data_IF_941394650335
#
_entry.id   IF_941394650335
#
_cell.length_a   1.000
_cell.length_b   1.000
_cell.length_c   1.000
_cell.angle_alpha   90.00
_cell.angle_beta   90.00
_cell.angle_gamma   90.00
#
_symmetry.space_group_name_H-M   'P 1'
#
loop_
_entity.id
_entity.type
_entity.pdbx_description
1 polymer ?
#
# COMPACT_ATOMS: atom_id res chain seq x y z
N UNK A 1 12.66 12.73 42.67
CA UNK A 1 12.55 13.51 41.37
C UNK A 1 10.97 13.43 41.27
N UNK A 2 10.29 14.49 40.89
CA UNK A 2 9.20 14.09 40.11
C UNK A 2 9.21 13.36 39.10
N UNK A 3 8.70 12.66 38.07
CA UNK A 3 8.95 12.05 36.96
C UNK A 3 7.27 13.00 36.32
N UNK A 4 7.11 13.69 35.97
CA UNK A 4 6.15 14.24 35.35
C UNK A 4 5.97 12.82 34.16
N UNK A 5 4.07 13.18 34.64
CA UNK A 5 3.75 11.77 33.89
C UNK A 5 3.68 11.80 32.60
N UNK A 6 3.78 10.64 31.39
CA UNK A 6 4.11 10.98 30.09
C UNK A 6 2.55 10.83 29.91
N UNK A 7 2.77 12.06 28.80
CA UNK A 7 1.25 12.21 28.47
C UNK A 7 0.78 11.28 27.48
N UNK A 8 0.57 9.94 27.20
CA UNK A 8 0.70 9.24 25.65
C UNK A 8 -0.14 9.84 24.51
N UNK A 9 0.68 9.74 23.59
CA UNK A 9 0.54 10.86 21.90
C UNK A 9 -0.52 9.27 21.04
N UNK A 10 -1.04 9.78 20.58
CA UNK A 10 -1.78 8.73 19.70
C UNK A 10 -2.01 9.13 17.94
N UNK A 11 -1.54 8.14 17.08
CA UNK A 11 -1.65 8.91 15.70
C UNK A 11 -2.95 8.19 15.22
N UNK A 12 -3.74 8.78 14.57
CA UNK A 12 -4.72 7.66 13.43
C UNK A 12 -4.58 8.41 12.13
N UNK A 13 -4.60 7.32 11.23
CA UNK A 13 -4.24 7.40 9.90
C UNK A 13 -5.59 6.85 9.12
N UNK A 14 -6.08 7.13 8.50
CA UNK A 14 -7.08 6.71 7.71
C UNK A 14 -6.91 5.91 6.50
N UNK A 15 -7.77 5.61 6.11
CA UNK A 15 -7.79 5.03 4.36
C UNK A 15 -7.32 5.83 3.28
N UNK A 16 -7.73 5.55 1.82
CA UNK A 16 -7.97 6.25 0.77
C UNK A 16 -6.63 6.33 0.21
N UNK A 17 -5.93 5.01 -0.66
CA UNK A 17 -5.15 5.43 -1.47
C UNK A 17 -4.70 6.70 -2.53
N UNK A 18 -5.49 7.62 -2.78
CA UNK A 18 -5.03 8.70 -2.98
C UNK A 18 -4.85 9.59 -1.79
N UNK A 19 -5.09 9.19 -0.77
CA UNK A 19 -4.34 10.53 0.24
C UNK A 19 -2.93 9.69 0.96
N UNK A 20 -2.49 8.69 0.38
CA UNK A 20 -1.34 7.97 0.60
C UNK A 20 0.40 9.00 0.56
N UNK A 21 -0.01 9.63 -0.37
CA UNK A 21 1.19 10.48 -0.82
C UNK A 21 1.21 11.90 0.30
N UNK A 22 0.20 12.49 0.70
CA UNK A 22 -0.14 13.23 1.82
C UNK A 22 -0.08 12.99 3.19
N UNK A 23 -0.46 11.97 3.33
CA UNK A 23 0.09 11.04 4.84
C UNK A 23 1.60 10.56 4.47
N UNK A 24 2.22 10.33 3.74
CA UNK A 24 3.38 10.05 3.44
C UNK A 24 3.98 11.58 4.08
N UNK A 25 3.66 12.57 3.19
CA UNK A 25 4.37 13.90 3.94
C UNK A 25 4.08 14.28 4.85
N UNK A 26 3.10 14.20 5.62
CA UNK A 26 2.94 14.38 6.99
C UNK A 26 3.76 13.63 7.88
N UNK A 27 3.91 12.34 8.01
CA UNK A 27 4.81 11.42 8.50
C UNK A 27 6.39 11.87 8.46
N UNK A 28 6.92 12.23 7.28
CA UNK A 28 7.89 12.48 6.90
C UNK A 28 8.30 13.85 7.91
N UNK A 29 7.13 14.86 8.42
CA UNK A 29 7.33 15.79 8.52
C UNK A 29 7.18 16.09 10.04
N UNK A 30 7.46 14.35 10.44
CA UNK A 30 6.87 14.09 12.02
C UNK A 30 8.10 13.24 11.98
N UNK A 31 8.46 12.60 11.22
CA UNK A 31 9.77 12.17 11.63
C UNK A 31 10.97 12.66 11.49
N UNK A 32 11.07 13.99 10.78
CA UNK A 32 12.11 15.00 10.73
C UNK A 32 12.07 15.61 12.06
N UNK A 33 11.26 15.84 12.41
CA UNK A 33 11.12 16.13 14.36
C UNK A 33 11.07 14.90 15.55
N UNK A 34 11.83 13.66 14.55
CA UNK A 34 11.90 12.80 15.82
C UNK A 34 10.56 12.48 16.66
N UNK A 35 9.47 12.86 16.36
CA UNK A 35 8.34 12.25 16.84
C UNK A 35 8.08 10.80 16.92
N UNK A 36 7.39 10.20 18.09
CA UNK A 36 7.24 9.06 18.46
C UNK A 36 5.87 8.93 18.98
N UNK A 37 5.11 8.28 18.85
CA UNK A 37 3.87 7.80 18.85
C UNK A 37 3.50 6.54 19.84
N UNK A 38 2.76 6.80 20.93
CA UNK A 38 2.32 5.51 22.01
C UNK A 38 1.55 4.77 21.24
N UNK A 39 0.31 5.32 20.31
CA UNK A 39 -0.11 4.28 19.72
C UNK A 39 -0.63 5.04 18.13
N UNK A 40 -0.72 3.88 17.43
CA UNK A 40 -1.40 4.23 16.16
C UNK A 40 -2.26 3.16 15.54
N UNK A 41 -3.55 4.01 15.31
CA UNK A 41 -4.35 3.24 15.05
C UNK A 41 -5.01 3.81 13.64
N UNK A 42 -4.78 2.63 12.64
CA UNK A 42 -4.79 2.81 10.75
C UNK A 42 -5.58 2.35 10.40
N UNK A 43 -5.78 2.05 9.06
CA UNK A 43 -7.09 1.57 8.48
C UNK A 43 -6.82 2.22 6.87
N UNK A 44 -6.85 1.06 5.94
CA UNK A 44 -6.37 0.64 4.61
C UNK A 44 -4.43 0.95 4.13
N UNK A 45 -4.77 2.04 2.73
CA UNK A 45 -3.41 2.72 2.66
C UNK A 45 -2.51 3.32 4.06
N UNK A 46 -3.29 4.09 5.15
CA UNK A 46 -2.91 4.66 6.45
C UNK A 46 -2.21 3.25 7.57
N UNK A 47 -2.44 1.79 7.34
CA UNK A 47 -1.88 0.95 7.98
C UNK A 47 -0.40 0.55 7.21
N UNK A 48 -0.09 0.63 5.76
CA UNK A 48 1.24 0.55 5.17
C UNK A 48 1.66 1.72 5.81
N UNK A 49 1.32 3.28 5.27
CA UNK A 49 2.46 4.32 5.90
C UNK A 49 2.53 4.33 7.43
N UNK A 50 1.53 3.63 8.33
CA UNK A 50 2.20 3.39 9.91
C UNK A 50 3.01 2.68 9.95
N UNK A 51 3.47 1.53 9.10
CA UNK A 51 4.48 0.22 9.16
C UNK A 51 5.75 0.86 8.77
N UNK A 52 5.53 1.86 7.54
CA UNK A 52 6.74 2.31 7.01
C UNK A 52 7.26 3.79 8.18
N UNK A 53 6.44 4.36 8.61
CA UNK A 53 6.92 5.22 10.04
C UNK A 53 7.64 4.41 10.93
N UNK A 54 6.90 3.33 11.72
CA UNK A 54 7.49 2.87 12.63
C UNK A 54 8.19 1.34 12.29
N UNK A 55 8.50 0.78 11.11
CA UNK A 55 9.21 -0.11 11.27
C UNK A 55 9.80 -0.69 9.78
N UNK A 56 10.15 0.58 9.39
CA UNK A 56 10.73 0.23 7.41
C UNK A 56 11.96 -1.01 7.27
N UNK A 57 11.68 -1.26 6.40
CA UNK A 57 12.94 -2.28 5.98
C UNK A 57 14.09 -1.23 5.67
N UNK A 58 15.27 -1.60 6.05
CA UNK A 58 16.38 -1.08 6.30
C UNK A 58 16.60 0.35 6.60
N UNK A 59 15.62 0.36 7.82
CA UNK A 59 15.68 1.39 8.93
C UNK A 59 15.37 2.97 8.74
N UNK A 60 15.65 3.55 7.39
CA UNK A 60 15.15 4.88 7.27
C UNK A 60 13.77 4.85 7.24
N UNK A 61 13.31 5.81 8.46
CA UNK A 61 11.46 5.92 8.03
C UNK A 61 11.33 6.92 7.02
N UNK A 62 12.08 8.20 7.02
CA UNK A 62 12.17 9.25 6.10
C UNK A 62 12.44 8.53 4.59
N UNK A 63 13.61 7.85 3.84
CA UNK A 63 13.70 7.17 2.90
C UNK A 63 12.15 6.45 2.47
N UNK A 64 11.92 5.71 3.53
CA UNK A 64 10.85 4.83 3.14
C UNK A 64 9.70 5.55 2.62
N UNK A 65 9.21 6.35 3.50
CA UNK A 65 8.30 7.23 3.15
C UNK A 65 8.35 8.43 2.07
N UNK A 66 9.41 8.88 1.53
CA UNK A 66 9.53 9.84 0.06
C UNK A 66 9.96 8.73 -0.52
N UNK A 67 10.60 7.44 -0.58
CA UNK A 67 10.27 6.80 -1.87
C UNK A 67 8.73 6.32 -2.46
N UNK A 68 7.84 5.89 -0.96
CA UNK A 68 6.58 5.86 -1.42
C UNK A 68 5.77 6.77 -1.86
N UNK A 69 6.13 8.02 -1.65
CA UNK A 69 5.52 9.28 -2.48
C UNK A 69 5.64 9.51 -3.81
N UNK A 70 7.38 8.76 -4.09
CA UNK A 70 7.49 8.71 -5.36
C UNK A 70 7.17 7.58 -6.09
N UNK A 71 6.56 6.94 -5.45
CA UNK A 71 5.65 5.65 -6.44
C UNK A 71 4.85 6.67 -7.39
N UNK A 72 4.90 7.18 -8.27
CA UNK A 72 4.55 8.35 -8.96
C UNK A 72 3.49 8.00 -9.40
N UNK A 73 2.55 8.53 -9.17
CA UNK A 73 1.30 9.60 -10.29
C UNK A 73 1.52 10.52 -11.09
N UNK A 74 1.01 10.19 -12.64
CA UNK A 74 0.98 11.65 -13.27
C UNK A 74 0.17 12.53 -12.65
N UNK A 75 0.05 13.37 -12.71
CA UNK A 75 -0.85 14.68 -11.96
C UNK A 75 -2.40 14.66 -12.45
N UNK A 76 -2.23 14.24 -14.06
CA UNK A 76 -3.30 14.39 -14.68
C UNK A 76 -4.51 13.00 -14.66
N UNK A 77 -3.88 11.59 -14.82
CA UNK A 77 -4.75 11.02 -14.42
C UNK A 77 -5.36 10.96 -13.23
N UNK A 78 -4.50 11.28 -12.17
CA UNK A 78 -4.26 11.41 -10.78
C UNK A 78 -5.65 11.95 -10.36
N UNK A 79 -6.27 13.00 -11.17
CA UNK A 79 -7.25 14.52 -11.25
C UNK A 79 -8.97 13.61 -11.51
N UNK A 80 -8.24 12.67 -12.74
CA UNK A 80 -9.42 12.19 -12.88
C UNK A 80 -10.11 10.59 -12.11
N UNK A 81 -8.79 9.96 -12.08
CA UNK A 81 -9.05 8.53 -11.88
C UNK A 81 -7.49 8.40 -10.32
N UNK A 82 -7.93 8.68 -9.17
CA UNK A 82 -6.61 8.86 -8.27
C UNK A 82 -6.48 7.20 -7.74
N UNK A 83 -5.51 6.95 -8.58
CA UNK A 83 -4.97 5.28 -8.44
C UNK A 83 -3.78 5.16 -9.74
N UNK A 84 -2.78 4.62 -8.66
CA UNK A 84 -1.72 4.82 -9.50
C UNK A 84 -1.38 3.67 -10.06
N UNK A 85 -0.95 3.39 -11.32
CA UNK A 85 -0.81 2.54 -12.32
C UNK A 85 0.52 1.46 -11.21
N UNK A 86 1.06 2.06 -10.68
CA UNK A 86 2.05 1.03 -9.87
C UNK A 86 1.42 -0.21 -9.36
N UNK A 87 0.44 0.51 -8.42
CA UNK A 87 -0.25 -0.59 -7.66
C UNK A 87 -0.82 -1.88 -8.57
N UNK A 88 -1.01 -1.89 -9.48
CA UNK A 88 -1.08 -2.73 -10.64
C UNK A 88 0.11 -3.95 -11.08
N UNK A 89 0.88 -3.05 -10.33
CA UNK A 89 2.06 -4.40 -10.94
C UNK A 89 2.09 -5.57 -10.25
N UNK A 90 1.46 -6.67 -11.13
CA UNK A 90 1.42 -7.83 -10.42
C UNK A 90 2.82 -8.72 -10.64
N UNK A 91 2.71 -9.77 -9.31
CA UNK A 91 3.88 -10.67 -9.06
C UNK A 91 3.85 -11.47 -9.75
N UNK A 92 5.12 -12.31 -9.99
CA UNK A 92 5.79 -13.36 -10.50
C UNK A 92 6.39 -13.65 -11.59
N UNK A 93 6.93 -14.85 -12.19
CA UNK A 93 7.73 -15.03 -13.32
C UNK A 93 7.11 -14.43 -14.42
N UNK A 94 5.76 -15.07 -14.78
CA UNK A 94 4.86 -14.75 -15.74
C UNK A 94 4.72 -13.12 -15.99
N UNK A 95 4.58 -12.65 -14.97
CA UNK A 95 4.11 -11.08 -14.59
C UNK A 95 5.73 -10.34 -15.39
N UNK A 96 6.67 -11.03 -14.75
CA UNK A 96 8.24 -10.37 -14.74
C UNK A 96 8.42 -10.29 -16.89
N UNK A 97 8.78 -11.94 -16.82
CA UNK A 97 8.50 -11.81 -18.35
C UNK A 97 8.15 -10.77 -19.29
N UNK A 98 6.82 -10.69 -19.21
CA UNK A 98 5.46 -9.40 -19.62
C UNK A 98 6.37 -8.17 -19.47
N UNK A 99 6.92 -8.08 -18.58
CA UNK A 99 7.00 -6.44 -18.69
C UNK A 99 8.65 -6.22 -18.98
N UNK A 100 9.46 -7.33 -18.89
CA UNK A 100 10.74 -7.04 -19.86
C UNK A 100 10.49 -7.25 -21.28
N UNK A 101 9.65 -8.51 -21.96
CA UNK A 101 9.22 -7.92 -22.99
C UNK A 101 8.66 -6.95 -23.88
N UNK A 102 7.70 -6.22 -22.84
CA UNK A 102 7.51 -5.35 -23.00
C UNK A 102 8.37 -4.04 -23.32
N UNK A 103 9.08 -4.22 -22.89
CA UNK A 103 10.50 -3.34 -22.32
C UNK A 103 11.10 -3.56 -23.21
N UNK A 104 12.02 -4.53 -24.04
CA UNK A 104 12.53 -4.84 -24.84
C UNK A 104 11.84 -4.90 -26.76
N UNK A 105 10.26 -4.58 -26.78
CA UNK A 105 10.16 -3.93 -27.94
C UNK A 105 10.30 -3.05 -28.49
N UNK A 106 11.09 -2.83 -29.34
CA UNK A 106 11.11 -1.67 -30.13
C UNK A 106 10.32 -0.42 -30.22
N UNK A 107 9.01 -1.19 -31.11
CA UNK A 107 7.91 -0.37 -30.49
C UNK A 107 7.48 0.84 -29.25
N UNK A 108 7.44 -0.60 -28.88
CA UNK A 108 7.19 0.23 -27.03
C UNK A 108 8.13 1.18 -26.97
N UNK A 109 8.92 0.87 -27.04
CA UNK A 109 10.29 2.15 -26.40
C UNK A 109 10.17 3.52 -27.63
N UNK A 110 9.83 2.84 -28.79
CA UNK A 110 9.53 4.28 -29.76
C UNK A 110 8.45 5.25 -29.00
N UNK A 111 7.66 4.11 -28.77
CA UNK A 111 5.74 4.69 -28.27
C UNK A 111 6.40 5.34 -27.46
N UNK A 112 7.03 5.08 -26.36
CA UNK A 112 7.88 5.31 -24.72
C UNK A 112 8.40 6.45 -25.03
N UNK A 113 9.57 6.48 -26.00
CA UNK A 113 10.02 7.76 -26.30
C UNK A 113 9.12 9.08 -26.85
N UNK A 114 7.83 9.00 -27.56
CA UNK A 114 6.93 10.14 -28.26
C UNK A 114 6.25 10.41 -27.23
N UNK A 115 5.92 9.40 -26.14
CA UNK A 115 5.01 10.15 -24.72
C UNK A 115 5.89 10.21 -23.36
N UNK A 116 7.09 10.42 -23.54
CA UNK A 116 7.72 10.24 -22.44
C UNK A 116 7.92 11.54 -21.57
N UNK A 117 7.14 12.84 -22.22
CA UNK A 117 6.71 14.16 -21.81
C UNK A 117 5.62 14.16 -20.93
N UNK A 118 5.24 13.10 -20.08
CA UNK A 118 4.32 12.92 -19.21
C UNK A 118 3.10 12.81 -20.22
N UNK A 119 1.93 12.79 -19.82
CA UNK A 119 0.35 13.04 -19.70
C UNK A 119 -0.44 12.45 -20.09
N UNK A 120 -1.78 12.48 -19.80
CA UNK A 120 -2.52 11.41 -19.61
C UNK A 120 -2.72 10.63 -20.68
N UNK A 121 -2.51 10.37 -21.97
CA UNK A 121 -2.01 9.22 -22.75
C UNK A 121 -0.93 8.18 -22.87
N UNK A 122 0.16 9.30 -21.90
CA UNK A 122 1.53 7.87 -21.27
C UNK A 122 0.96 7.03 -20.28
N UNK A 123 0.18 7.90 -19.53
CA UNK A 123 -0.68 7.01 -18.29
C UNK A 123 -1.36 6.22 -18.52
N UNK A 124 -2.26 6.31 -19.34
CA UNK A 124 -3.71 5.35 -19.66
C UNK A 124 -3.29 4.35 -20.48
N UNK A 125 -1.53 4.03 -21.42
CA UNK A 125 -0.74 3.07 -22.10
C UNK A 125 -0.19 2.64 -20.92
N UNK A 126 0.28 3.14 -19.80
CA UNK A 126 0.90 2.76 -19.10
C UNK A 126 -0.51 1.88 -17.98
N UNK A 127 -1.34 2.20 -17.38
CA UNK A 127 -2.26 1.58 -17.26
C UNK A 127 -2.77 0.54 -17.61
N UNK A 128 -3.36 0.43 -19.25
CA UNK A 128 -3.16 -0.45 -19.71
C UNK A 128 -2.46 -1.47 -19.99
N UNK A 129 -1.49 -1.35 -20.31
CA UNK A 129 -0.18 -2.34 -19.79
C UNK A 129 0.09 -3.25 -18.67
N UNK A 130 -0.32 -2.27 -18.08
CA UNK A 130 -0.52 -3.12 -16.24
C UNK A 130 -1.70 -4.19 -15.88
N UNK A 131 -2.40 -3.48 -16.35
CA UNK A 131 -4.07 -4.36 -16.45
C UNK A 131 -3.83 -5.97 -17.62
N UNK A 132 -3.14 -5.59 -18.75
CA UNK A 132 -3.20 -6.97 -19.58
C UNK A 132 -1.67 -7.84 -19.11
N UNK A 133 -1.19 -7.33 -18.30
CA UNK A 133 -0.31 -7.79 -17.54
C UNK A 133 -0.65 -9.62 -16.94
N UNK A 134 -0.49 -10.67 -17.30
CA UNK A 134 -0.06 -12.10 -16.92
C UNK A 134 -0.23 -11.86 -15.25
N UNK A 135 -1.01 -12.88 -14.55
CA UNK A 135 -0.70 -12.86 -13.04
C UNK A 135 -0.99 -14.64 -12.68
N UNK A 136 -0.03 -14.84 -11.84
CA UNK A 136 -0.14 -15.90 -11.48
C UNK A 136 -1.84 -16.53 -10.33
N UNK A 137 -2.39 -15.57 -10.27
CA UNK A 137 -3.82 -15.29 -9.44
C UNK A 137 -4.72 -16.68 -10.11
N UNK A 138 -5.81 -16.72 -9.24
CA UNK A 138 -6.43 -17.92 -9.26
C UNK A 138 -7.62 -16.74 -10.53
N UNK A 139 -8.22 -17.78 -11.31
CA UNK A 139 -8.98 -16.98 -12.40
C UNK A 139 -10.29 -16.80 -11.76
N UNK A 140 -10.52 -17.19 -10.22
CA UNK A 140 -11.96 -16.66 -9.19
C UNK A 140 -11.15 -15.32 -8.98
N UNK A 141 -10.27 -14.75 -9.62
CA UNK A 141 -9.90 -12.93 -8.61
C UNK A 141 -11.11 -12.41 -9.48
N UNK A 142 -11.56 -11.43 -9.00
CA UNK A 142 -12.71 -10.53 -9.27
C UNK A 142 -12.01 -9.01 -9.62
N UNK A 143 -10.61 -9.13 -8.95
CA UNK A 143 -10.06 -7.56 -8.82
C UNK A 143 -9.06 -7.21 -10.02
N UNK A 144 -9.18 -6.32 -10.48
CA UNK A 144 -8.47 -5.89 -11.20
C UNK A 144 -6.79 -5.88 -11.57
N UNK A 145 -6.48 -5.86 -9.71
CA UNK A 145 -4.99 -6.25 -9.96
C UNK A 145 -5.02 -7.00 -8.48
N UNK A 146 -3.86 -7.75 -8.93
CA UNK A 146 -2.95 -8.82 -7.54
C UNK A 146 -3.03 -8.24 -6.30
N UNK A 147 -2.98 -8.70 -5.11
CA UNK A 147 -2.86 -8.38 -3.76
C UNK A 147 -1.59 -7.76 -3.83
N UNK A 148 -1.23 -6.73 -2.90
CA UNK A 148 -0.01 -6.16 -2.23
C UNK A 148 1.23 -7.04 -2.48
N UNK A 149 1.94 -6.78 -3.24
CA UNK A 149 2.72 -7.99 -3.66
C UNK A 149 4.08 -7.87 -3.06
N UNK A 150 4.72 -6.80 -2.87
CA UNK A 150 5.98 -6.22 -2.04
C UNK A 150 5.66 -5.75 -0.96
N UNK A 151 4.62 -6.13 0.17
CA UNK A 151 4.75 -5.71 1.37
C UNK A 151 6.06 -6.04 2.19
N UNK A 152 6.01 -6.61 2.55
CA UNK A 152 7.58 -7.32 2.75
C UNK A 152 8.85 -7.19 2.39
N UNK A 153 8.63 -5.79 1.26
CA UNK A 153 10.20 -5.99 0.49
C UNK A 153 10.29 -4.33 1.63
N UNK A 154 9.25 -3.58 1.91
CA UNK A 154 9.49 -2.87 2.55
C UNK A 154 8.86 -2.61 4.01
N UNK A 155 8.30 -3.47 4.73
CA UNK A 155 8.05 -3.63 5.96
C UNK A 155 9.13 -4.35 6.32
N UNK A 156 9.21 -4.22 7.85
CA UNK A 156 10.07 -5.21 8.64
C UNK A 156 9.17 -5.74 9.83
N UNK A 157 8.74 -6.58 9.39
CA UNK A 157 7.71 -7.31 10.22
C UNK A 157 8.08 -7.66 11.85
N UNK A 158 9.28 -8.26 12.14
CA UNK A 158 10.17 -8.93 13.13
C UNK A 158 10.26 -7.31 14.21
N UNK A 159 11.05 -6.31 13.42
CA UNK A 159 10.89 -5.03 13.81
C UNK A 159 9.00 -4.53 14.21
N UNK A 160 8.37 -4.99 13.61
CA UNK A 160 6.64 -4.19 14.41
C UNK A 160 6.44 -5.25 15.21
N UNK A 161 6.92 -6.62 15.79
CA UNK A 161 5.89 -7.12 16.67
C UNK A 161 7.07 -6.87 17.93
N UNK A 162 8.53 -6.07 17.73
CA UNK A 162 9.25 -5.93 19.19
C UNK A 162 9.05 -3.98 19.05
N UNK A 163 8.14 -3.34 18.17
CA UNK A 163 8.56 -2.39 18.53
C UNK A 163 7.54 -1.82 19.69
N UNK A 164 7.73 -0.85 20.28
CA UNK A 164 7.62 -0.37 21.64
C UNK A 164 6.03 0.12 22.21
N UNK A 165 5.20 1.24 20.76
CA UNK A 165 4.37 1.55 20.18
C UNK A 165 3.19 0.46 19.97
N UNK A 166 1.91 0.78 20.32
CA UNK A 166 0.96 -0.26 20.31
C UNK A 166 0.54 0.46 18.86
N UNK A 167 0.15 -1.10 17.87
CA UNK A 167 -0.35 -0.69 16.25
C UNK A 167 -1.58 -1.34 16.21
N UNK A 168 -2.61 -0.75 15.62
CA UNK A 168 -3.61 -1.47 15.53
C UNK A 168 -4.24 -1.18 13.82
N UNK A 169 -5.04 -1.76 13.07
CA UNK A 169 -5.48 -1.60 11.77
C UNK A 169 -6.64 -2.63 11.51
N UNK A 170 -7.41 -2.99 10.35
CA UNK A 170 -8.70 -3.33 10.50
C UNK A 170 -8.94 -3.50 8.83
N UNK A 171 -9.61 -4.70 9.39
CA UNK A 171 -10.21 -5.19 7.82
C UNK A 171 -11.77 -5.55 8.30
N UNK A 172 -12.28 -5.82 6.66
CA UNK A 172 -14.33 -5.46 6.79
C UNK A 172 -14.03 -7.75 6.50
N UNK A 173 -14.49 -8.40 7.59
CA UNK A 173 -15.02 -9.70 7.25
C UNK A 173 -16.27 -9.48 6.71
N UNK A 174 -16.21 -10.07 5.24
CA UNK A 174 -17.41 -10.42 4.43
C UNK A 174 -18.58 -11.44 4.86
N UNK A 175 -17.85 -12.51 5.72
CA UNK A 175 -18.18 -14.02 5.78
C UNK A 175 -19.33 -13.61 6.85
N UNK A 176 -18.65 -13.03 8.22
CA UNK A 176 -19.19 -12.32 9.49
C UNK A 176 -20.08 -11.18 9.42
N UNK A 177 -19.77 -10.08 8.49
CA UNK A 177 -20.27 -8.94 7.96
C UNK A 177 -20.19 -7.64 9.22
N UNK A 178 -18.34 -7.87 9.95
CA UNK A 178 -18.32 -6.87 10.63
C UNK A 178 -16.98 -6.75 10.56
N UNK A 179 -16.58 -5.58 11.00
CA UNK A 179 -15.34 -4.63 11.36
C UNK A 179 -14.18 -5.62 12.15
N UNK A 180 -13.38 -6.09 11.75
CA UNK A 180 -11.95 -6.45 12.90
C UNK A 180 -10.88 -5.39 12.62
N UNK A 181 -10.55 -5.66 14.01
CA UNK A 181 -9.70 -5.01 14.35
C UNK A 181 -8.43 -5.98 15.20
N UNK A 182 -7.39 -5.31 14.85
CA UNK A 182 -6.42 -6.15 15.04
C UNK A 182 -5.06 -5.40 15.40
N UNK A 183 -4.57 -6.15 16.31
CA UNK A 183 -3.33 -5.39 16.95
C UNK A 183 -1.85 -5.86 16.73
N UNK A 184 -0.97 -5.34 16.90
CA UNK A 184 0.36 -5.48 16.43
C UNK A 184 0.74 -6.87 16.41
N UNK A 185 0.46 -8.00 17.80
CA UNK A 185 0.73 -9.26 17.60
C UNK A 185 -0.26 -9.96 16.82
N UNK A 186 -1.10 -9.71 15.71
CA UNK A 186 -1.50 -10.73 14.63
C UNK A 186 -1.05 -9.65 13.65
N UNK A 187 -0.02 -8.82 13.62
CA UNK A 187 0.69 -8.56 12.21
C UNK A 187 1.01 -9.16 11.19
N UNK A 188 0.97 -9.34 9.93
CA UNK A 188 1.53 -10.55 9.31
C UNK A 188 1.53 -9.82 7.49
N UNK A 189 2.01 -10.30 6.70
CA UNK A 189 1.98 -9.63 5.49
C UNK A 189 0.60 -10.41 4.60
N UNK A 190 -0.23 -11.41 5.30
CA UNK A 190 -1.31 -11.77 4.77
C UNK A 190 -2.49 -10.93 5.23
N UNK A 191 -2.34 -10.60 6.71
CA UNK A 191 -3.46 -9.61 7.17
C UNK A 191 -3.37 -8.65 6.54
N UNK A 192 -1.86 -7.46 6.44
CA UNK A 192 -1.83 -6.16 5.93
C UNK A 192 -2.56 -6.48 4.44
N UNK A 193 -2.22 -7.58 3.25
CA UNK A 193 -2.82 -7.92 2.66
C UNK A 193 -4.61 -7.56 2.44
N UNK A 194 -5.26 -8.80 3.67
CA UNK A 194 -6.74 -8.61 3.79
C UNK A 194 -7.17 -7.10 3.85
N UNK A 195 -6.38 -6.70 4.89
CA UNK A 195 -6.36 -4.51 5.01
C UNK A 195 -6.34 -4.00 4.33
N UNK A 196 -5.50 -4.24 3.06
CA UNK A 196 -5.45 -3.66 2.11
C UNK A 196 -5.92 -4.02 1.09
N UNK A 197 -7.34 -5.11 0.86
CA UNK A 197 -8.08 -5.03 -0.16
C UNK A 197 -9.11 -4.32 -0.29
N UNK A 198 -9.20 -3.38 -1.14
CA UNK A 198 -9.59 -2.17 -1.65
C UNK A 198 -10.53 -2.94 -2.82
N UNK A 199 -11.91 -2.86 -2.80
CA UNK A 199 -12.82 -3.72 -3.24
C UNK A 199 -12.67 -2.95 -4.87
N UNK A 200 -12.56 -3.67 -5.93
CA UNK A 200 -12.77 -3.35 -7.31
C UNK A 200 -11.47 -3.39 -7.58
N UNK A 201 -10.32 -2.79 -6.93
CA UNK A 201 -9.09 -3.17 -7.29
C UNK A 201 -8.54 -4.08 -6.79
N UNK A 202 -8.79 -4.82 -5.85
CA UNK A 202 -8.11 -5.69 -5.19
C UNK A 202 -9.19 -6.78 -5.46
N UNK A 203 -9.02 -8.06 -5.77
CA UNK A 203 -10.24 -9.43 -5.40
C UNK A 203 -10.28 -9.32 -3.37
N UNK A 204 -11.61 -9.48 -2.95
CA UNK A 204 -10.89 -9.95 -1.78
C UNK A 204 -9.96 -10.89 -1.19
N UNK A 205 -9.39 -10.86 0.10
CA UNK A 205 -8.40 -11.62 0.33
C UNK A 205 -8.83 -12.92 1.50
N UNK A 206 -8.33 -13.70 1.16
CA UNK A 206 -8.96 -15.26 2.22
C UNK A 206 -7.95 -15.55 2.75
N UNK A 207 -8.01 -15.27 4.21
CA UNK A 207 -7.77 -15.29 5.34
C UNK A 207 -8.35 -16.49 6.24
N UNK A 208 -7.61 -17.31 6.65
CA UNK A 208 -8.11 -18.94 8.08
C UNK A 208 -9.14 -18.85 7.44
N UNK A 209 -9.52 -19.25 6.04
CA UNK A 209 -11.15 -19.91 5.78
C UNK A 209 -12.07 -18.72 5.82
N UNK A 210 -11.73 -17.29 5.74
CA UNK A 210 -12.99 -15.64 5.64
C UNK A 210 -12.36 -14.88 4.87
N UNK A 211 -13.45 -14.74 4.05
CA UNK A 211 -13.10 -13.27 3.09
C UNK A 211 -12.94 -11.89 3.44
N UNK A 212 -12.14 -10.83 3.13
CA UNK A 212 -11.48 -10.20 3.94
C UNK A 212 -11.54 -8.74 2.53
N UNK A 213 -11.95 -7.55 2.65
CA UNK A 213 -11.78 -6.64 2.00
C UNK A 213 -11.12 -5.60 2.78
N UNK A 214 -10.67 -4.27 2.30
CA UNK A 214 -10.54 -3.03 2.93
C UNK A 214 -11.45 -2.79 4.16
N UNK A 215 -11.08 -2.06 5.89
CA UNK A 215 -12.17 -1.67 6.41
C UNK A 215 -12.79 -0.58 6.03
N UNK A 216 -11.73 0.51 5.55
CA UNK A 216 -11.96 1.81 5.15
C UNK A 216 -12.82 1.97 4.11
N UNK A 217 -13.30 0.98 3.63
CA UNK A 217 -14.17 0.99 2.18
C UNK A 217 -15.60 0.67 2.78
N UNK A 218 -16.15 0.63 3.96
CA UNK A 218 -17.67 0.23 4.86
C UNK A 218 -18.04 1.37 5.82
N UNK A 219 -16.96 2.16 5.86
CA UNK A 219 -17.31 3.22 6.54
C UNK A 219 -17.99 4.69 5.95
#
# INVERSE_FOLDING_TARGET
>A
MNSTPHVKTGLVLGGGAPNSSLIAGALVAFAEREMEFDVMSTSGAGALMGLLYNCPRGGDRIEALTRWSQIGVSDELYQFFPVNHKVFMKPGDHAHQFRQAVADNPWMKWCQSMLLQGGLLSDMMQLTWASMCPSNLSKKSLGLCAHLPFVEDYVDFDLAHHHAGEFYFNAFNLDESRMEVWGKEKLSAERIRAAFSFPFIYPPYELDGQWYIEGASIE
#
